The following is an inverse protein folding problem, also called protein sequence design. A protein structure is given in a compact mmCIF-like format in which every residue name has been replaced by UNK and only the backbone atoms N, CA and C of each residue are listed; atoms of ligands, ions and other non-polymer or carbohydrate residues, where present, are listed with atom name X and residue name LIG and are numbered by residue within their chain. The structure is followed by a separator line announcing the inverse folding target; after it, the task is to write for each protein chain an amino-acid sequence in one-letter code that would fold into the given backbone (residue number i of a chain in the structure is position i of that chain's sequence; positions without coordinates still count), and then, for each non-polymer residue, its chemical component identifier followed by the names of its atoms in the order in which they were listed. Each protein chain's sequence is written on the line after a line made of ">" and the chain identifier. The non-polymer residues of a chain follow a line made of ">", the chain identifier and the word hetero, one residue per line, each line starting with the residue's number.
data_IF_081443214037
#
_entry.id   IF_081443214037
#
_cell.length_a   1.000
_cell.length_b   1.000
_cell.length_c   1.000
_cell.angle_alpha   90.00
_cell.angle_beta   90.00
_cell.angle_gamma   90.00
#
_symmetry.space_group_name_H-M   'P 1'
#
loop_
_entity.id
_entity.type
_entity.pdbx_description
1 polymer ?
#
# COMPACT_ATOMS: atom_id res chain seq x y z
N UNK A 1 -25.97 -0.79 21.18
CA UNK A 1 -25.75 -1.78 20.82
C UNK A 1 -26.49 -1.95 19.68
N UNK A 2 -25.92 -1.95 18.18
CA UNK A 2 -26.75 -2.20 17.25
C UNK A 2 -25.58 -2.48 16.17
N UNK A 3 -25.84 -4.01 16.00
CA UNK A 3 -25.20 -4.72 14.76
C UNK A 3 -25.59 -4.42 13.48
N UNK A 4 -25.20 -3.86 13.06
CA UNK A 4 -25.41 -3.73 11.15
C UNK A 4 -24.91 -4.84 10.70
N UNK A 5 -25.38 -5.98 10.94
CA UNK A 5 -25.54 -7.08 10.18
C UNK A 5 -25.25 -7.25 8.67
N UNK A 6 -24.49 -6.98 7.70
CA UNK A 6 -24.65 -7.11 6.34
C UNK A 6 -24.95 -8.48 6.05
N UNK A 7 -25.44 -9.02 5.95
CA UNK A 7 -25.84 -10.48 5.69
C UNK A 7 -25.77 -10.98 4.23
N UNK A 8 -24.66 -10.61 3.39
CA UNK A 8 -24.62 -11.00 1.94
C UNK A 8 -24.59 -12.62 2.23
N UNK A 9 -25.55 -12.92 1.85
CA UNK A 9 -26.00 -14.31 1.68
C UNK A 9 -25.46 -15.26 0.30
N UNK A 10 -23.96 -15.69 0.25
CA UNK A 10 -23.43 -16.13 -0.88
C UNK A 10 -24.21 -17.48 -0.69
N UNK A 11 -24.96 -17.54 -1.76
CA UNK A 11 -26.16 -18.90 -2.25
C UNK A 11 -24.67 -19.36 -3.32
N UNK A 12 -23.97 -19.95 -2.89
CA UNK A 12 -23.30 -20.75 -3.67
C UNK A 12 -23.61 -22.30 -3.39
N UNK A 13 -24.36 -22.29 -4.46
CA UNK A 13 -25.22 -23.58 -4.81
C UNK A 13 -24.38 -23.97 -5.67
N UNK A 14 -23.38 -25.24 -5.94
CA UNK A 14 -23.13 -25.31 -6.98
C UNK A 14 -24.33 -26.77 -7.39
N UNK A 15 -25.20 -26.22 -8.20
CA UNK A 15 -26.41 -26.30 -9.05
C UNK A 15 -26.04 -27.32 -10.26
N UNK A 16 -25.74 -29.02 -11.26
CA UNK A 16 -25.08 -29.72 -11.74
C UNK A 16 -25.95 -29.08 -12.63
N UNK A 17 -25.78 -28.46 -13.67
CA UNK A 17 -25.82 -27.76 -15.35
C UNK A 17 -26.45 -29.01 -15.64
N UNK A 18 -27.77 -28.74 -15.52
CA UNK A 18 -28.66 -29.37 -16.63
C UNK A 18 -28.36 -29.08 -18.14
N UNK A 19 -28.55 -30.02 -18.84
CA UNK A 19 -28.06 -29.84 -20.31
C UNK A 19 -29.19 -28.93 -21.01
N UNK A 20 -29.58 -27.88 -20.91
CA UNK A 20 -29.91 -26.81 -21.72
C UNK A 20 -29.99 -25.34 -21.41
N UNK A 21 -28.64 -25.40 -20.59
CA UNK A 21 -28.92 -23.72 -20.25
C UNK A 21 -27.81 -23.21 -21.56
N UNK A 22 -28.35 -22.28 -22.29
CA UNK A 22 -27.52 -21.47 -23.03
C UNK A 22 -26.34 -20.98 -23.05
N UNK A 23 -25.50 -20.85 -23.88
CA UNK A 23 -24.09 -20.01 -23.42
C UNK A 23 -24.15 -18.47 -22.57
N UNK A 24 -25.65 -17.97 -23.23
CA UNK A 24 -24.93 -16.66 -23.17
C UNK A 24 -25.94 -16.54 -21.59
N UNK A 25 -26.75 -17.33 -21.15
CA UNK A 25 -27.17 -17.32 -19.68
C UNK A 25 -25.79 -17.65 -18.59
N UNK A 26 -25.10 -18.39 -19.05
CA UNK A 26 -23.93 -18.50 -18.04
C UNK A 26 -22.99 -17.58 -17.99
N UNK A 27 -22.44 -16.69 -18.97
CA UNK A 27 -22.32 -15.31 -19.57
C UNK A 27 -22.48 -14.49 -18.96
N UNK A 28 -24.43 -14.33 -18.88
CA UNK A 28 -24.33 -13.33 -17.75
C UNK A 28 -24.40 -13.57 -16.19
N UNK A 29 -24.74 -14.51 -15.80
CA UNK A 29 -24.14 -15.03 -14.60
C UNK A 29 -22.78 -14.59 -14.19
N UNK A 30 -22.00 -15.29 -15.12
CA UNK A 30 -20.58 -14.42 -15.03
C UNK A 30 -20.18 -13.10 -14.71
N UNK A 31 -21.16 -12.01 -15.62
CA UNK A 31 -21.05 -10.92 -15.48
C UNK A 31 -21.53 -10.23 -14.21
N UNK A 32 -22.49 -10.95 -13.92
CA UNK A 32 -23.12 -10.55 -12.88
C UNK A 32 -22.75 -11.02 -11.54
N UNK A 33 -21.86 -11.93 -11.25
CA UNK A 33 -20.39 -12.20 -10.04
C UNK A 33 -19.24 -11.46 -10.24
N UNK A 34 -18.86 -11.19 -11.53
CA UNK A 34 -18.18 -9.92 -11.87
C UNK A 34 -18.00 -8.82 -11.30
N UNK A 35 -19.20 -8.37 -11.32
CA UNK A 35 -19.99 -7.12 -10.97
C UNK A 35 -19.94 -6.72 -9.32
N UNK A 36 -20.81 -7.71 -8.77
CA UNK A 36 -21.16 -8.23 -7.16
C UNK A 36 -19.38 -8.14 -6.71
N UNK A 37 -18.46 -8.75 -7.51
CA UNK A 37 -17.01 -8.93 -6.56
C UNK A 37 -16.86 -7.42 -6.32
N UNK A 38 -17.06 -6.85 -7.35
CA UNK A 38 -15.95 -5.27 -7.99
C UNK A 38 -16.79 -4.44 -6.80
N UNK A 39 -18.22 -4.54 -6.59
CA UNK A 39 -18.93 -3.73 -6.00
C UNK A 39 -18.82 -3.68 -4.69
N UNK A 40 -18.33 -5.11 -4.20
CA UNK A 40 -18.16 -5.39 -2.60
C UNK A 40 -16.73 -4.70 -2.44
N UNK A 41 -15.69 -5.14 -2.92
CA UNK A 41 -14.59 -4.52 -2.86
C UNK A 41 -14.40 -3.25 -2.66
N UNK A 42 -14.96 -2.39 -3.55
CA UNK A 42 -15.16 -0.88 -3.63
C UNK A 42 -15.39 -0.88 -2.55
N UNK A 43 -17.02 -1.14 -1.86
CA UNK A 43 -17.31 -0.89 -0.31
C UNK A 43 -16.47 -1.01 0.32
N UNK A 44 -15.87 -2.20 0.84
CA UNK A 44 -14.78 -2.62 1.47
C UNK A 44 -13.71 -1.40 1.93
N UNK A 45 -13.31 -1.19 0.18
CA UNK A 45 -11.93 -0.18 0.48
C UNK A 45 -12.76 1.33 0.65
N UNK A 46 -13.76 1.69 0.85
CA UNK A 46 -13.93 3.05 1.06
C UNK A 46 -14.62 2.69 2.46
N UNK A 47 -14.76 1.75 3.48
CA UNK A 47 -15.26 1.89 4.75
C UNK A 47 -13.63 1.57 5.16
N UNK A 48 -12.91 0.77 4.93
CA UNK A 48 -11.13 0.76 5.18
C UNK A 48 -10.50 2.77 5.02
N UNK A 49 -10.58 2.83 4.12
CA UNK A 49 -10.74 4.09 4.07
C UNK A 49 -11.18 5.17 5.00
N UNK A 50 -12.47 5.03 5.14
CA UNK A 50 -12.47 6.00 6.45
C UNK A 50 -12.29 5.67 7.78
N UNK A 51 -12.02 4.48 7.98
CA UNK A 51 -11.46 4.10 8.95
C UNK A 51 -10.25 4.24 9.70
N UNK A 52 -8.99 4.29 8.08
CA UNK A 52 -7.47 4.65 8.38
C UNK A 52 -8.01 6.51 8.47
N UNK A 53 -8.69 7.23 7.71
CA UNK A 53 -8.86 8.35 8.41
C UNK A 53 -9.55 9.08 9.76
N UNK A 54 -9.92 8.39 10.66
CA UNK A 54 -10.50 8.58 11.51
C UNK A 54 -9.55 8.43 13.03
N UNK A 55 -8.86 7.21 12.34
CA UNK A 55 -7.53 7.03 13.48
C UNK A 55 -6.41 7.94 13.16
N UNK A 56 -5.75 8.66 11.89
CA UNK A 56 -4.92 9.54 11.75
C UNK A 56 -4.63 10.54 12.39
N UNK A 57 -3.40 10.74 12.81
CA UNK A 57 -3.35 11.75 13.35
C UNK A 57 -2.50 12.70 12.51
N UNK A 58 -2.40 14.07 12.18
CA UNK A 58 -2.31 14.93 10.97
C UNK A 58 -0.69 15.59 11.95
N UNK A 59 -0.54 15.59 12.92
CA UNK A 59 0.32 16.27 13.20
C UNK A 59 1.68 15.26 13.90
N UNK A 60 1.20 13.68 13.74
CA UNK A 60 2.28 12.77 14.45
C UNK A 60 2.11 11.82 13.60
N UNK A 61 3.24 11.04 12.73
CA UNK A 61 3.26 10.24 12.04
C UNK A 61 4.00 8.92 13.18
N UNK A 62 3.13 8.09 13.35
CA UNK A 62 3.63 6.86 13.96
C UNK A 62 4.32 5.67 13.02
N UNK A 63 5.59 5.17 13.13
CA UNK A 63 5.63 4.32 12.15
C UNK A 63 6.19 3.08 13.09
N UNK A 64 5.89 1.59 12.89
CA UNK A 64 6.77 0.44 13.53
C UNK A 64 6.85 -0.90 12.35
N UNK A 65 7.41 -1.39 13.17
CA UNK A 65 7.58 -3.33 12.83
C UNK A 65 6.51 -3.72 13.52
N UNK A 66 5.61 -4.56 12.47
CA UNK A 66 4.90 -5.58 12.05
C UNK A 66 4.78 -6.58 10.98
N UNK A 67 3.45 -7.05 10.59
CA UNK A 67 3.42 -7.79 9.68
C UNK A 67 1.98 -6.94 8.80
N UNK A 68 2.13 -7.95 7.69
CA UNK A 68 1.12 -7.25 6.79
C UNK A 68 -0.43 -8.32 6.85
N UNK A 69 -1.27 -8.36 6.33
CA UNK A 69 -2.29 -9.46 6.44
C UNK A 69 -1.97 -10.98 5.76
N UNK A 70 -0.81 -11.10 5.51
CA UNK A 70 -0.44 -12.31 5.02
C UNK A 70 0.88 -12.86 5.87
N UNK A 71 1.13 -12.18 6.88
CA UNK A 71 1.95 -12.91 8.15
C UNK A 71 3.31 -12.44 7.62
N UNK A 72 3.61 -11.33 6.63
CA UNK A 72 4.99 -11.13 6.00
C UNK A 72 5.48 -9.81 6.73
N UNK A 73 6.70 -10.24 7.40
CA UNK A 73 7.41 -8.64 7.98
C UNK A 73 7.16 -7.43 7.18
N UNK A 74 6.43 -6.23 7.87
CA UNK A 74 6.41 -4.89 6.94
C UNK A 74 6.91 -3.88 8.08
N UNK A 75 6.83 -2.52 7.39
CA UNK A 75 7.00 -1.53 8.11
C UNK A 75 5.21 -1.38 8.34
N UNK A 76 4.60 -0.73 9.64
CA UNK A 76 3.40 -0.21 9.86
C UNK A 76 3.70 1.27 9.66
N UNK A 77 2.68 1.80 9.16
CA UNK A 77 2.70 3.37 8.92
C UNK A 77 1.22 3.83 9.53
N UNK A 78 0.86 4.38 10.55
CA UNK A 78 -0.03 5.02 11.00
C UNK A 78 -0.33 6.21 10.30
N UNK A 79 -0.98 5.70 8.86
CA UNK A 79 -1.33 6.97 8.07
C UNK A 79 -2.45 6.44 7.42
N UNK A 80 -3.10 7.22 6.40
CA UNK A 80 -4.25 6.30 5.26
C UNK A 80 -3.11 6.20 4.23
N UNK A 81 -3.64 5.21 3.64
CA UNK A 81 -3.12 4.50 2.24
C UNK A 81 -2.97 5.51 1.26
N UNK A 82 -3.56 6.58 0.99
CA UNK A 82 -3.03 7.41 -0.16
C UNK A 82 -1.94 8.40 0.43
N UNK A 83 -1.76 9.12 1.96
CA UNK A 83 -0.78 9.42 2.29
C UNK A 83 0.19 8.74 2.31
N UNK A 84 0.37 7.53 2.39
CA UNK A 84 1.30 6.68 2.55
C UNK A 84 2.06 6.58 1.34
N UNK A 85 1.31 6.43 0.19
CA UNK A 85 1.92 6.67 -1.03
C UNK A 85 2.37 8.10 -1.43
N UNK A 86 1.87 9.15 -1.17
CA UNK A 86 2.60 10.11 -1.59
C UNK A 86 4.12 10.55 -0.61
N UNK A 87 3.63 10.05 0.57
CA UNK A 87 5.47 10.36 1.35
C UNK A 87 6.49 9.21 0.76
N UNK A 88 5.79 8.45 0.38
CA UNK A 88 6.65 7.17 -0.67
C UNK A 88 7.06 8.11 -1.71
N UNK A 89 6.21 8.40 -3.04
CA UNK A 89 6.95 9.28 -3.40
C UNK A 89 7.85 10.10 -3.17
N UNK A 90 7.79 10.92 -2.39
CA UNK A 90 8.66 11.96 -1.88
C UNK A 90 10.18 11.05 -1.70
N UNK A 91 9.75 10.68 -0.68
CA UNK A 91 11.47 9.90 0.11
C UNK A 91 11.85 9.00 -1.01
N UNK A 92 11.44 7.74 -1.48
CA UNK A 92 12.46 7.20 -2.36
C UNK A 92 13.50 7.40 -3.31
N UNK A 93 13.36 8.77 -3.82
CA UNK A 93 14.46 9.18 -4.70
C UNK A 93 15.34 10.41 -3.82
N UNK A 94 14.58 10.44 -2.72
CA UNK A 94 15.88 10.96 -1.53
C UNK A 94 16.82 10.03 -0.93
N UNK A 95 16.02 8.75 -0.85
CA UNK A 95 17.31 7.34 -0.63
C UNK A 95 17.63 6.51 -1.67
N UNK A 96 18.09 7.51 -2.77
CA UNK A 96 18.25 6.59 -3.86
C UNK A 96 17.79 5.67 -4.47
N UNK A 97 16.13 5.84 -4.14
CA UNK A 97 15.34 4.05 -4.88
C UNK A 97 14.71 4.93 -6.16
N UNK A 98 15.17 4.08 -7.21
CA UNK A 98 14.50 4.73 -8.20
C UNK A 98 13.04 4.38 -8.51
N UNK A 99 12.11 4.95 -8.62
CA UNK A 99 10.88 4.06 -9.48
C UNK A 99 10.49 4.21 -10.76
N UNK A 100 10.76 2.81 -10.77
CA UNK A 100 10.62 2.55 -12.35
C UNK A 100 9.29 2.48 -12.74
N UNK A 101 8.29 1.62 -11.68
CA UNK A 101 6.76 2.15 -12.68
C UNK A 101 6.24 2.02 -10.94
N UNK A 102 4.99 2.57 -11.01
CA UNK A 102 3.79 2.16 -9.98
C UNK A 102 2.57 1.89 -10.02
N UNK A 103 1.89 1.52 -9.73
CA UNK A 103 0.83 0.88 -9.64
C UNK A 103 -0.69 1.46 -8.57
N UNK A 104 -1.26 2.42 -8.66
CA UNK A 104 -2.20 2.68 -7.50
C UNK A 104 -3.10 1.42 -7.54
N UNK A 105 -3.61 0.89 -8.48
CA UNK A 105 -4.61 -0.33 -8.87
C UNK A 105 -4.22 -1.84 -8.14
N UNK A 106 -2.93 -1.78 -7.92
CA UNK A 106 -2.26 -3.18 -7.46
C UNK A 106 -1.56 -2.80 -6.28
N UNK A 107 -1.71 -1.31 -5.77
CA UNK A 107 -0.77 -1.13 -4.50
C UNK A 107 0.50 -1.48 -4.42
N UNK A 108 1.30 -1.06 -5.47
CA UNK A 108 2.46 -1.77 -6.16
C UNK A 108 3.42 -0.88 -5.72
N UNK A 109 4.55 -0.42 -6.26
CA UNK A 109 6.10 -0.23 -6.65
C UNK A 109 7.46 -1.11 -7.22
N UNK A 110 7.27 -1.07 -8.39
CA UNK A 110 8.47 -1.64 -8.74
C UNK A 110 9.80 -0.20 -8.56
N UNK A 111 10.85 -0.62 -8.19
CA UNK A 111 12.17 0.38 -7.55
C UNK A 111 13.39 -0.70 -8.11
N UNK A 112 14.46 0.27 -8.00
CA UNK A 112 15.66 -0.11 -8.16
C UNK A 112 16.23 0.82 -7.24
N UNK A 113 17.39 0.11 -5.79
CA UNK A 113 18.06 0.79 -5.03
C UNK A 113 19.27 0.94 -5.97
N UNK A 114 20.17 1.87 -6.40
CA UNK A 114 21.10 2.27 -7.20
C UNK A 114 22.10 2.38 -5.96
N UNK A 115 23.30 2.08 -6.63
CA UNK A 115 24.64 2.23 -6.18
C UNK A 115 25.90 3.05 -7.03
N UNK A 116 25.24 3.52 -8.24
CA UNK A 116 26.27 4.29 -8.77
C UNK A 116 26.07 6.00 -8.72
N UNK A 117 27.27 6.54 -8.19
CA UNK A 117 27.12 7.96 -7.42
C UNK A 117 26.85 8.96 -8.68
N UNK A 118 26.89 8.81 -10.07
CA UNK A 118 26.57 9.30 -10.80
C UNK A 118 24.90 9.41 -11.07
N UNK A 119 24.34 8.02 -11.04
CA UNK A 119 22.93 7.60 -10.65
C UNK A 119 21.95 8.38 -9.90
N UNK A 120 22.91 8.58 -8.44
CA UNK A 120 22.37 8.53 -7.23
C UNK A 120 22.43 10.31 -7.40
N UNK A 121 23.33 11.10 -7.76
CA UNK A 121 23.45 12.45 -8.43
C UNK A 121 22.54 12.83 -8.76
N UNK A 122 22.07 12.09 -10.02
CA UNK A 122 21.07 12.28 -11.01
C UNK A 122 19.29 12.45 -10.27
N UNK A 123 19.88 11.29 -9.57
CA UNK A 123 18.68 10.80 -8.75
C UNK A 123 17.88 12.11 -7.39
N UNK A 124 19.03 12.92 -7.48
CA UNK A 124 18.86 13.99 -6.19
C UNK A 124 19.16 13.12 -4.64
N UNK A 125 19.79 11.73 -4.70
CA UNK A 125 19.60 11.25 -3.71
C UNK A 125 20.79 11.73 -2.45
N UNK A 126 20.43 11.64 -1.64
CA UNK A 126 21.09 12.42 -0.26
C UNK A 126 20.97 11.80 1.20
N UNK A 127 19.94 10.51 1.38
CA UNK A 127 20.42 9.59 2.22
C UNK A 127 20.64 8.20 2.11
N UNK A 128 21.30 7.35 2.57
CA UNK A 128 21.26 5.83 2.30
C UNK A 128 20.41 5.21 3.54
N UNK A 129 19.84 3.91 2.99
CA UNK A 129 19.22 3.26 3.68
C UNK A 129 20.16 1.48 3.74
N UNK A 130 20.28 1.02 5.05
CA UNK A 130 20.54 -0.42 4.93
C UNK A 130 20.11 -1.86 4.20
N UNK A 131 19.83 -1.51 3.06
CA UNK A 131 19.94 -1.79 2.12
C UNK A 131 20.58 -2.70 0.67
N UNK A 132 20.85 -3.78 0.09
CA UNK A 132 21.38 -4.03 -0.60
C UNK A 132 20.94 -3.57 -2.20
N UNK A 133 21.81 -3.04 -2.90
CA UNK A 133 21.43 -2.47 -4.50
C UNK A 133 21.17 -3.75 -5.44
N UNK A 134 19.50 -3.23 -5.74
CA UNK A 134 18.81 -4.00 -7.03
C UNK A 134 17.43 -3.83 -7.30
N UNK A 135 16.63 -4.66 -7.30
CA UNK A 135 15.38 -4.45 -7.71
C UNK A 135 14.47 -5.14 -6.68
N UNK A 136 13.72 -4.28 -6.24
CA UNK A 136 12.58 -4.54 -5.48
C UNK A 136 11.30 -4.42 -6.00
N UNK A 137 10.63 -4.48 -5.01
CA UNK A 137 9.11 -4.40 -4.92
C UNK A 137 8.24 -3.98 -3.78
N UNK A 138 7.26 -2.81 -3.51
CA UNK A 138 7.33 -2.60 -2.29
C UNK A 138 5.76 -3.05 -2.88
N UNK A 139 5.09 -3.21 -1.77
CA UNK A 139 3.45 -3.05 -1.82
C UNK A 139 2.75 -2.75 -0.29
N UNK A 140 1.98 -2.26 -0.96
CA UNK A 140 0.90 -1.15 0.06
C UNK A 140 -0.61 -2.50 0.61
N UNK A 141 -0.68 -2.42 1.78
CA UNK A 141 -1.70 -2.75 1.79
C UNK A 141 -2.41 -2.60 3.48
N UNK A 142 -3.80 -2.28 3.57
CA UNK A 142 -4.48 -1.97 4.33
C UNK A 142 -4.45 -2.65 6.07
N UNK A 143 -3.53 -2.05 7.21
CA UNK A 143 -4.11 -3.45 8.12
C UNK A 143 -4.22 -2.51 9.08
N UNK A 144 -6.07 -2.57 9.50
CA UNK A 144 -6.66 -1.78 10.42
C UNK A 144 -6.77 -0.11 10.33
N UNK A 145 -5.96 0.25 11.20
CA UNK A 145 -6.08 2.26 10.76
C UNK A 145 -4.69 2.47 9.96
N UNK A 146 -3.91 1.42 10.09
CA UNK A 146 -2.72 1.37 9.40
C UNK A 146 -2.40 1.20 8.16
N UNK A 147 -1.50 1.58 7.14
CA UNK A 147 -0.83 0.72 5.88
C UNK A 147 -0.01 0.33 6.43
N UNK A 148 0.73 -0.83 5.90
CA UNK A 148 1.18 -2.12 6.18
C UNK A 148 2.36 -1.64 4.52
N UNK A 149 3.68 -1.64 4.58
CA UNK A 149 4.69 -1.76 3.86
C UNK A 149 5.32 -2.87 3.26
N UNK A 150 5.23 -3.70 2.63
CA UNK A 150 5.95 -4.77 2.68
C UNK A 150 6.83 -4.83 1.15
N UNK A 151 7.84 -5.45 1.69
CA UNK A 151 9.28 -5.43 0.57
C UNK A 151 9.31 -6.91 0.04
N UNK A 152 9.64 -6.94 -1.44
CA UNK A 152 9.36 -8.17 -1.97
C UNK A 152 11.37 -8.15 -2.85
N UNK A 153 11.90 -8.79 -2.94
CA UNK A 153 13.10 -9.07 -3.85
C UNK A 153 12.84 -9.45 -5.48
N UNK A 154 13.68 -9.29 -6.14
CA UNK A 154 13.68 -9.33 -7.75
C UNK A 154 12.29 -10.66 -8.06
N UNK A 155 12.62 -11.83 -7.26
CA UNK A 155 12.27 -13.09 -7.47
C UNK A 155 10.46 -12.74 -7.11
N UNK A 156 10.02 -12.08 -6.21
CA UNK A 156 8.68 -11.66 -5.84
C UNK A 156 8.52 -12.36 -4.62
N UNK A 157 9.90 -12.63 -3.51
CA UNK A 157 9.91 -13.17 -2.34
C UNK A 157 9.98 -12.09 -1.47
N UNK A 158 9.73 -12.25 -0.09
CA UNK A 158 9.27 -11.04 0.49
C UNK A 158 10.22 -10.92 1.52
N UNK A 159 11.22 -9.98 1.41
CA UNK A 159 12.25 -9.90 2.57
C UNK A 159 12.19 -10.69 3.73
N UNK A 160 13.47 -10.80 3.93
CA UNK A 160 13.70 -11.41 5.93
C UNK A 160 13.12 -10.58 6.74
N UNK A 161 12.94 -10.85 8.01
CA UNK A 161 12.53 -10.11 9.04
C UNK A 161 14.16 -9.50 9.50
N UNK A 162 15.02 -10.21 9.17
CA UNK A 162 16.88 -9.22 9.49
C UNK A 162 17.08 -7.95 8.45
N UNK A 163 16.28 -8.29 7.01
CA UNK A 163 16.57 -7.97 6.24
C UNK A 163 15.75 -6.67 6.80
N UNK A 164 14.21 -6.50 6.70
CA UNK A 164 13.28 -5.42 7.15
C UNK A 164 13.42 -5.07 8.52
N UNK A 165 14.19 -5.39 9.55
CA UNK A 165 14.84 -5.30 10.88
C UNK A 165 15.96 -4.09 10.72
N UNK A 166 16.50 -4.10 9.47
CA UNK A 166 17.82 -3.42 9.25
C UNK A 166 17.64 -2.06 8.73
N UNK A 167 16.43 -2.14 7.58
CA UNK A 167 15.89 -1.21 6.26
C UNK A 167 15.31 -0.38 7.55
N UNK A 168 14.70 -0.85 8.60
CA UNK A 168 13.08 -0.22 9.29
C UNK A 168 14.31 1.61 9.88
N UNK A 169 15.09 1.22 10.74
CA UNK A 169 15.23 2.78 11.52
C UNK A 169 15.39 3.96 10.73
N UNK A 170 16.63 3.20 9.49
CA UNK A 170 16.54 4.47 8.17
C UNK A 170 15.38 5.24 7.85
N UNK A 171 14.46 4.04 7.22
CA UNK A 171 13.44 3.87 6.25
C UNK A 171 11.93 4.83 7.09
N UNK A 172 12.09 4.43 8.73
CA UNK A 172 11.23 5.17 9.48
C UNK A 172 11.57 6.90 9.77
N UNK A 173 12.56 6.89 9.96
CA UNK A 173 13.11 8.32 10.40
C UNK A 173 13.58 9.41 8.90
N UNK A 174 13.20 8.50 7.65
CA UNK A 174 12.93 9.41 6.55
C UNK A 174 11.53 9.48 6.28
N UNK A 175 10.70 8.47 6.54
CA UNK A 175 9.09 8.54 5.98
C UNK A 175 8.73 9.85 7.32
N UNK A 176 9.37 9.59 8.44
CA UNK A 176 8.56 10.75 9.56
C UNK A 176 9.19 11.95 9.13
N UNK A 177 10.47 12.00 8.62
CA UNK A 177 11.35 13.72 7.90
C UNK A 177 10.25 14.53 6.84
N UNK A 178 9.70 13.34 6.04
CA UNK A 178 8.80 13.66 4.72
C UNK A 178 7.33 14.00 4.96
N UNK A 179 7.07 13.18 6.04
CA UNK A 179 5.64 13.94 6.86
C UNK A 179 5.48 14.90 7.01
N UNK A 180 6.60 15.55 7.64
CA UNK A 180 6.79 17.02 8.46
C UNK A 180 6.97 18.06 7.26
N UNK A 181 7.44 17.39 6.38
CA UNK A 181 7.81 18.55 5.15
C UNK A 181 6.41 18.25 4.30
N UNK A 182 6.05 17.41 4.21
CA UNK A 182 4.16 16.82 3.54
C UNK A 182 3.03 18.05 4.45
N UNK A 183 3.40 18.13 5.64
CA UNK A 183 2.08 18.89 6.79
C UNK A 183 2.69 19.92 7.14
N UNK A 184 4.07 20.37 6.81
CA UNK A 184 4.24 21.60 6.69
C UNK A 184 3.70 22.52 5.53
N UNK A 185 3.75 21.91 4.42
CA UNK A 185 3.48 22.81 3.62
C UNK A 185 1.71 22.33 3.15
N UNK A 186 1.08 22.09 3.24
CA UNK A 186 -0.46 21.96 3.74
C UNK A 186 -1.06 23.08 4.35
N UNK A 187 -0.29 23.78 5.14
CA UNK A 187 -0.66 24.69 6.27
C UNK A 187 -0.18 25.93 6.05
N UNK A 188 0.53 26.31 4.52
CA UNK A 188 0.82 27.30 4.14
C UNK A 188 -0.42 27.46 3.53
N UNK A 189 -0.60 26.65 2.65
CA UNK A 189 -1.90 26.76 1.50
C UNK A 189 -3.35 27.69 2.02
N UNK A 190 -3.42 27.40 3.49
CA UNK A 190 -4.34 28.10 3.95
C UNK A 190 -5.05 29.53 4.37
N UNK A 191 -3.37 30.38 4.22
CA UNK A 191 -3.43 31.42 4.65
C UNK A 191 -3.62 32.69 3.47
N UNK A 192 -4.29 32.55 2.65
CA UNK A 192 -4.42 33.38 1.56
C UNK A 192 -5.54 33.44 1.15
N UNK A 193 -6.57 34.69 1.73
CA UNK A 193 -7.44 35.35 1.83
C UNK A 193 -6.99 36.98 2.18
#
# INVERSE_FOLDING_TARGET
>A
QGEIGIATKLVGSMTSLSSGTKMKDVLDMIEQERFAMGFSNQIIHEIDTKNQQSAYDPDNLIVSLGQDNNNHDAILVEAPFETTMELLNGMLPRCGWKINSHSVAKAEYEVEVLDSADDLIKLGANIRLDIKHGKYKIRLGIHGSSTAITFYDEKDAPLSSQEVSRLYPGFADVLVDEFKSYSGAASHEVKVN
#
